data_IF_556564027241
#
_entry.id   IF_556564027241
#
_cell.length_a   1.000
_cell.length_b   1.000
_cell.length_c   1.000
_cell.angle_alpha   90.00
_cell.angle_beta   90.00
_cell.angle_gamma   90.00
#
_symmetry.space_group_name_H-M   'P 1'
#
loop_
_entity.id
_entity.type
_entity.pdbx_description
1 polymer ?
#
# COMPACT_ATOMS: atom_id res chain seq x y z
N UNK A 1 -13.36 4.30 -1.72
CA UNK A 1 -12.50 4.28 -0.16
C UNK A 1 -11.42 3.19 -0.03
N UNK A 2 -10.40 3.63 0.47
CA UNK A 2 -9.42 2.87 0.99
C UNK A 2 -9.22 2.27 2.20
N UNK A 3 -8.84 0.67 2.27
CA UNK A 3 -8.73 0.32 3.43
C UNK A 3 -7.53 0.36 4.29
N UNK A 4 -7.41 0.85 5.71
CA UNK A 4 -6.78 0.72 6.52
C UNK A 4 -5.86 -0.27 7.26
N UNK A 5 -4.73 -0.54 7.01
CA UNK A 5 -3.73 -1.61 7.11
C UNK A 5 -3.76 -1.82 9.09
N UNK A 6 -3.87 -2.65 9.55
CA UNK A 6 -3.69 -3.32 10.80
C UNK A 6 -2.65 -3.80 11.41
N UNK A 7 -2.29 -4.72 12.43
CA UNK A 7 -1.10 -5.07 12.75
C UNK A 7 -0.75 -6.36 11.76
N UNK A 8 -2.03 -7.13 10.82
CA UNK A 8 -1.86 -8.25 10.18
C UNK A 8 -0.52 -7.90 8.86
N UNK A 9 0.37 -8.79 8.50
CA UNK A 9 1.43 -8.46 8.21
C UNK A 9 -0.15 -9.26 6.18
N UNK A 10 -0.74 -8.50 5.89
CA UNK A 10 -1.70 -8.73 4.67
C UNK A 10 -1.76 -7.19 3.81
N UNK A 11 -1.95 -7.58 2.88
CA UNK A 11 -2.24 -6.21 1.82
C UNK A 11 -3.40 -6.67 1.05
N UNK A 12 -4.73 -5.54 0.54
CA UNK A 12 -5.36 -5.79 -0.19
C UNK A 12 -5.20 -6.36 -1.60
N UNK A 13 -6.36 -7.11 -2.28
CA UNK A 13 -5.71 -7.45 -3.53
C UNK A 13 -5.39 -6.21 -4.58
N UNK A 14 -3.94 -6.27 -5.43
CA UNK A 14 -3.69 -5.14 -6.06
C UNK A 14 -4.44 -4.65 -7.07
N UNK A 15 -5.43 -5.85 -7.77
CA UNK A 15 -6.50 -5.15 -8.28
C UNK A 15 -7.64 -4.58 -7.77
N UNK A 16 -7.63 -4.01 -6.85
CA UNK A 16 -8.86 -2.68 -5.86
C UNK A 16 -8.15 -2.14 -5.51
N UNK A 17 -6.79 -1.44 -6.11
CA UNK A 17 -6.12 -0.08 -6.35
C UNK A 17 -7.22 0.85 -6.54
N UNK A 18 -7.31 1.95 -6.28
CA UNK A 18 -8.30 2.96 -7.20
C UNK A 18 -7.43 3.69 -8.22
N UNK A 19 -8.25 3.85 -9.24
CA UNK A 19 -7.90 4.14 -10.95
C UNK A 19 -7.34 5.97 -10.81
N UNK A 20 -7.87 6.56 -9.54
CA UNK A 20 -8.08 7.83 -9.37
C UNK A 20 -7.72 8.36 -8.25
N UNK A 21 -6.75 8.71 -7.31
CA UNK A 21 -5.10 7.84 -8.36
C UNK A 21 -4.97 7.09 -8.31
N UNK A 22 -4.28 6.80 -9.21
CA UNK A 22 -3.92 5.31 -10.23
C UNK A 22 -2.87 4.59 -8.94
N UNK A 23 -3.24 3.31 -8.54
CA UNK A 23 -2.50 2.68 -7.96
C UNK A 23 -2.63 2.44 -6.17
N UNK A 24 -3.46 3.86 -5.61
CA UNK A 24 -3.59 4.05 -4.02
C UNK A 24 -4.37 2.30 -3.57
N UNK A 25 -3.88 2.11 -3.16
CA UNK A 25 -4.25 0.45 -2.18
C UNK A 25 -4.73 0.85 -1.03
N UNK A 26 -4.01 1.21 -0.33
CA UNK A 26 -4.31 0.91 1.53
C UNK A 26 -3.11 2.41 2.46
N UNK A 27 -3.69 2.61 3.26
CA UNK A 27 -2.97 3.79 4.29
C UNK A 27 -2.56 2.94 5.39
N UNK A 28 -1.78 3.48 6.32
CA UNK A 28 -1.60 3.42 7.83
C UNK A 28 -0.92 1.34 7.61
N UNK A 29 -0.33 0.86 8.13
CA UNK A 29 0.08 -0.44 8.63
C UNK A 29 2.04 0.40 9.68
N UNK A 30 2.66 -0.47 9.18
CA UNK A 30 4.02 -0.31 9.34
C UNK A 30 4.85 0.09 8.92
N UNK A 31 6.62 0.50 8.66
CA UNK A 31 7.45 -0.07 7.62
C UNK A 31 8.73 -1.09 8.44
N UNK A 32 7.65 -1.86 8.47
CA UNK A 32 8.56 -3.48 8.67
C UNK A 32 9.24 -4.03 8.02
N UNK A 33 10.26 -4.24 7.95
CA UNK A 33 11.00 -5.11 7.35
C UNK A 33 10.17 -6.32 6.06
N UNK A 34 9.50 -6.87 7.27
CA UNK A 34 8.71 -8.31 6.84
C UNK A 34 7.38 -7.18 6.07
N UNK A 35 6.88 -6.21 6.33
CA UNK A 35 5.60 -5.81 5.77
C UNK A 35 6.97 -4.85 4.27
N UNK A 36 7.34 -4.44 4.37
CA UNK A 36 8.12 -4.31 3.53
C UNK A 36 8.67 -5.09 1.93
N UNK A 37 9.09 -6.26 2.36
CA UNK A 37 9.40 -7.60 1.75
C UNK A 37 8.60 -8.03 1.43
N UNK A 38 6.94 -7.86 1.93
CA UNK A 38 5.25 -8.70 1.69
C UNK A 38 5.55 -7.53 -0.07
N UNK A 39 5.18 -6.42 0.73
CA UNK A 39 4.42 -5.05 -0.11
C UNK A 39 5.28 -4.61 -1.58
N UNK A 40 6.78 -5.43 -1.64
CA UNK A 40 8.04 -5.46 -2.91
C UNK A 40 7.92 -6.67 -3.70
N UNK A 41 7.18 -8.03 -3.13
CA UNK A 41 6.89 -9.16 -3.72
C UNK A 41 6.14 -9.33 -4.45
N UNK A 42 4.87 -8.25 -4.27
CA UNK A 42 3.34 -7.68 -4.72
C UNK A 42 3.61 -6.51 -5.91
N UNK A 43 4.67 -5.98 -5.56
CA UNK A 43 4.95 -4.86 -6.49
C UNK A 43 3.75 -3.51 -5.37
N UNK A 44 3.59 -3.87 -4.54
CA UNK A 44 3.10 -2.75 -3.69
C UNK A 44 4.19 -1.94 -3.06
N UNK A 45 4.41 -0.63 -3.01
CA UNK A 45 5.31 0.17 -2.28
C UNK A 45 4.93 1.18 -1.49
N UNK A 46 5.92 2.06 -0.69
CA UNK A 46 4.88 2.87 0.16
C UNK A 46 5.71 3.98 -0.17
N UNK A 47 4.63 4.47 -0.60
CA UNK A 47 4.85 6.69 -0.84
C UNK A 47 3.86 7.66 -0.18
N UNK A 48 4.34 8.21 1.13
CA UNK A 48 3.33 9.49 1.08
C UNK A 48 4.47 10.36 1.31
N UNK A 49 3.93 11.90 1.93
CA UNK A 49 4.34 12.95 2.99
C UNK A 49 4.32 12.83 3.94
N UNK A 50 5.26 13.59 4.52
CA UNK A 50 5.53 14.00 6.32
C UNK A 50 4.37 14.21 6.98
N UNK A 51 3.21 14.69 6.80
CA UNK A 51 2.15 14.76 7.13
C UNK A 51 0.75 13.87 6.59
N UNK A 52 1.03 13.05 6.13
CA UNK A 52 0.58 11.87 5.48
C UNK A 52 0.33 10.67 6.45
N UNK A 53 -0.26 9.69 6.89
CA UNK A 53 -0.10 8.18 7.14
C UNK A 53 0.71 7.38 6.17
N UNK A 54 1.19 6.88 5.93
CA UNK A 54 2.03 5.56 5.24
C UNK A 54 0.78 5.27 4.56
N UNK A 55 1.18 5.12 3.16
CA UNK A 55 0.20 5.18 1.65
C UNK A 55 0.82 3.86 0.92
N UNK A 56 0.02 2.80 0.41
CA UNK A 56 0.85 1.89 0.34
C UNK A 56 0.25 2.09 -1.45
N UNK A 57 1.28 1.68 -2.72
CA UNK A 57 0.87 2.21 -4.02
C UNK A 57 1.27 0.73 -4.89
N UNK A 58 0.12 0.59 -5.98
CA UNK A 58 0.15 -0.37 -6.87
C UNK A 58 -0.22 -0.20 -8.29
N UNK A 59 0.72 1.09 -8.58
CA UNK A 59 0.11 1.88 -10.03
C UNK A 59 -0.04 0.40 -11.36
N UNK A 60 -1.27 0.64 -12.08
CA UNK A 60 -1.58 -0.09 -12.85
C UNK A 60 -0.75 -0.42 -14.06
N UNK A 61 0.47 0.42 -14.56
CA UNK A 61 1.59 0.34 -15.22
C UNK A 61 2.77 0.24 -14.02
N UNK A 62 3.54 -1.29 -14.40
CA UNK A 62 4.63 -1.39 -13.40
C UNK A 62 6.11 -1.32 -14.19
#
# INVERSE_FOLDING_TARGET
>A
MIPWLGHELVFPPVRSALSEPDGLLAAGGDLSPARLLLGYSQGIFPWFSAEEPILWWSPSQR
#
